data_IF_519183679693
#
_entry.id   IF_519183679693
#
_cell.length_a   1.000
_cell.length_b   1.000
_cell.length_c   1.000
_cell.angle_alpha   90.00
_cell.angle_beta   90.00
_cell.angle_gamma   90.00
#
_symmetry.space_group_name_H-M   'P 1'
#
loop_
_entity.id
_entity.type
_entity.pdbx_description
1 polymer ?
#
# COMPACT_ATOMS: atom_id res chain seq x y z
N UNK A 1 -28.72 57.61 28.66
CA UNK A 1 -29.29 56.16 28.46
C UNK A 1 -27.82 55.98 27.44
N UNK A 2 -26.81 55.93 28.06
CA UNK A 2 -25.91 55.36 27.15
C UNK A 2 -25.87 53.64 27.12
N UNK A 3 -25.72 52.65 25.89
CA UNK A 3 -26.26 51.82 25.76
C UNK A 3 -25.22 50.96 25.57
N UNK A 4 -25.19 50.12 26.91
CA UNK A 4 -24.48 49.04 27.34
C UNK A 4 -24.07 48.15 26.23
N UNK A 5 -23.00 48.03 25.19
CA UNK A 5 -22.46 47.08 24.31
C UNK A 5 -21.71 45.98 24.95
N UNK A 6 -23.00 44.74 24.95
CA UNK A 6 -22.45 43.32 25.24
C UNK A 6 -21.26 43.21 24.48
N UNK A 7 -19.75 42.66 25.22
CA UNK A 7 -18.94 42.07 24.91
C UNK A 7 -19.38 41.04 24.31
N UNK A 8 -18.60 40.41 23.29
CA UNK A 8 -19.18 38.93 22.68
C UNK A 8 -17.71 38.01 23.33
N UNK A 9 -18.27 36.89 23.86
CA UNK A 9 -17.36 36.07 24.55
C UNK A 9 -16.06 35.87 23.49
N UNK A 10 -14.66 36.09 23.15
CA UNK A 10 -13.33 35.95 22.68
C UNK A 10 -13.10 34.00 22.80
N UNK A 11 -13.46 34.11 21.64
CA UNK A 11 -12.95 32.36 21.61
C UNK A 11 -11.36 32.72 21.78
N UNK A 12 -10.87 32.10 23.06
CA UNK A 12 -9.61 32.17 23.05
C UNK A 12 -8.87 30.40 21.37
N UNK A 13 -8.51 31.30 20.65
CA UNK A 13 -8.24 30.15 19.57
C UNK A 13 -6.48 29.67 20.23
N UNK A 14 -6.84 28.73 20.63
CA UNK A 14 -5.95 27.58 21.46
C UNK A 14 -4.96 27.16 20.70
N UNK A 15 -3.69 27.56 20.29
CA UNK A 15 -2.68 27.61 19.77
C UNK A 15 -2.25 25.93 19.14
N UNK A 16 -2.41 25.82 20.85
CA UNK A 16 -2.03 24.52 21.08
C UNK A 16 -2.84 23.29 20.21
N UNK A 17 -4.00 23.63 20.31
CA UNK A 17 -4.59 22.63 19.57
C UNK A 17 -4.74 22.32 18.36
N UNK A 18 -4.26 23.51 17.36
CA UNK A 18 -3.78 23.64 16.05
C UNK A 18 -2.84 22.64 15.39
N UNK A 19 -1.41 22.88 16.89
CA UNK A 19 -0.14 22.50 16.42
C UNK A 19 -0.61 20.76 16.31
N UNK A 20 -1.10 20.38 17.64
CA UNK A 20 -1.37 19.15 17.47
C UNK A 20 -2.52 18.63 16.21
N UNK A 21 -3.31 18.68 15.81
CA UNK A 21 -4.56 18.57 14.43
C UNK A 21 -3.33 18.47 13.46
N UNK A 22 -2.25 19.24 13.07
CA UNK A 22 -1.38 19.19 12.37
C UNK A 22 0.19 17.98 12.43
N UNK A 23 0.29 17.41 13.64
CA UNK A 23 0.54 16.19 13.81
C UNK A 23 0.17 15.49 14.18
N UNK A 24 -1.31 15.20 13.95
CA UNK A 24 -1.90 14.04 13.53
C UNK A 24 -2.09 13.71 12.04
N UNK A 25 -2.41 15.34 11.39
CA UNK A 25 -2.28 15.23 9.77
C UNK A 25 -0.87 14.88 9.27
N UNK A 26 -0.25 15.23 10.02
CA UNK A 26 1.25 15.14 8.98
C UNK A 26 1.83 13.74 9.25
N UNK A 27 1.22 12.60 10.17
CA UNK A 27 1.27 11.22 10.76
C UNK A 27 0.45 10.89 9.95
N UNK A 28 -0.82 11.13 9.19
CA UNK A 28 -1.54 10.60 8.39
C UNK A 28 -0.87 10.66 6.46
N UNK A 29 -0.67 11.47 6.49
CA UNK A 29 0.13 12.17 4.99
C UNK A 29 1.43 11.25 5.29
N UNK A 30 1.91 11.27 5.99
CA UNK A 30 3.77 9.90 6.68
C UNK A 30 3.17 8.64 5.68
N UNK A 31 2.11 8.19 6.58
CA UNK A 31 1.28 6.65 6.34
C UNK A 31 0.54 6.33 4.76
N UNK A 32 0.47 7.64 4.30
CA UNK A 32 -0.34 7.78 3.34
C UNK A 32 0.93 8.09 2.32
N UNK A 33 1.81 8.51 2.23
CA UNK A 33 2.88 8.61 1.69
C UNK A 33 3.61 6.98 1.39
N UNK A 34 3.42 6.54 2.79
CA UNK A 34 4.52 5.46 2.73
C UNK A 34 3.75 4.01 1.84
N UNK A 35 2.34 4.13 1.91
CA UNK A 35 1.42 3.58 0.78
C UNK A 35 1.80 3.62 -0.36
N UNK A 36 1.56 4.92 -0.52
CA UNK A 36 2.09 5.58 -2.11
C UNK A 36 3.53 4.66 -2.73
N UNK A 37 4.14 4.80 -1.85
CA UNK A 37 6.02 4.38 -2.19
C UNK A 37 5.76 2.42 -2.16
N UNK A 38 4.97 2.30 -1.64
CA UNK A 38 4.89 0.88 -1.51
C UNK A 38 4.08 0.28 -3.01
N UNK A 39 3.19 0.66 -3.23
CA UNK A 39 2.63 0.96 -4.75
C UNK A 39 3.27 1.03 -5.81
N UNK A 40 4.04 2.11 -5.64
CA UNK A 40 4.75 2.49 -6.85
C UNK A 40 6.03 1.19 -6.66
N UNK A 41 6.41 1.40 -5.72
CA UNK A 41 7.33 -0.58 -5.90
C UNK A 41 7.00 -1.34 -6.58
N UNK A 42 6.00 -1.97 -6.47
CA UNK A 42 5.32 -3.12 -6.88
C UNK A 42 4.36 -2.91 -8.43
N UNK A 43 4.91 -1.57 -8.65
CA UNK A 43 4.60 -1.02 -9.79
C UNK A 43 6.02 -1.86 -10.70
N UNK A 44 7.05 -0.77 -10.31
CA UNK A 44 8.28 -1.56 -11.03
C UNK A 44 8.17 -2.40 -11.00
N UNK A 45 8.26 -3.38 -10.02
CA UNK A 45 8.66 -5.00 -10.30
C UNK A 45 7.55 -5.39 -11.17
N UNK A 46 6.37 -5.02 -11.37
CA UNK A 46 5.76 -5.87 -12.08
C UNK A 46 6.16 -5.16 -13.85
N UNK A 47 6.46 -3.58 -13.94
CA UNK A 47 6.90 -3.43 -15.35
C UNK A 47 8.12 -4.08 -15.80
N UNK A 48 9.19 -4.55 -14.50
CA UNK A 48 10.48 -5.38 -14.66
C UNK A 48 10.06 -6.52 -15.28
N UNK A 49 9.04 -7.00 -14.59
CA UNK A 49 9.02 -8.40 -15.32
C UNK A 49 8.15 -8.41 -16.53
N UNK A 50 7.50 -7.45 -17.05
CA UNK A 50 7.33 -7.44 -18.49
C UNK A 50 8.08 -7.23 -19.61
N UNK A 51 9.06 -6.84 -19.17
CA UNK A 51 10.38 -6.86 -19.88
C UNK A 51 11.09 -8.43 -19.65
N UNK A 52 11.06 -8.85 -18.22
CA UNK A 52 12.01 -9.93 -18.35
C UNK A 52 11.28 -11.25 -19.00
N UNK A 53 9.69 -11.30 -18.21
CA UNK A 53 9.59 -12.42 -19.39
C UNK A 53 9.19 -12.34 -20.75
N UNK A 54 9.67 -10.96 -21.31
CA UNK A 54 9.72 -11.15 -22.81
C UNK A 54 11.08 -11.37 -23.09
N UNK A 55 11.90 -10.79 -23.02
CA UNK A 55 13.06 -11.87 -23.33
C UNK A 55 13.51 -13.34 -22.84
N UNK A 56 12.36 -13.75 -21.72
CA UNK A 56 12.80 -14.72 -21.49
C UNK A 56 12.05 -16.09 -22.25
N UNK A 57 10.70 -15.79 -23.10
CA UNK A 57 9.89 -16.02 -23.93
C UNK A 57 11.08 -15.95 -25.09
N UNK A 58 11.96 -15.31 -25.81
CA UNK A 58 12.49 -16.08 -26.69
C UNK A 58 13.61 -16.94 -26.73
N UNK A 59 13.73 -17.16 -25.64
CA UNK A 59 15.09 -18.39 -25.07
C UNK A 59 14.21 -19.13 -24.65
N UNK A 60 12.89 -19.43 -24.43
CA UNK A 60 12.58 -20.73 -24.00
C UNK A 60 12.65 -21.94 -24.82
N UNK A 61 12.14 -21.40 -26.14
CA UNK A 61 12.35 -22.40 -27.05
C UNK A 61 13.70 -23.15 -26.94
N UNK A 62 14.92 -22.24 -26.70
CA UNK A 62 15.86 -22.95 -27.37
C UNK A 62 16.81 -23.90 -25.79
N UNK A 63 16.05 -23.33 -24.83
CA UNK A 63 16.55 -24.52 -23.62
C UNK A 63 15.66 -25.36 -23.24
N UNK A 64 14.07 -25.22 -23.84
CA UNK A 64 13.55 -26.27 -23.80
C UNK A 64 14.16 -27.64 -24.75
N UNK A 65 14.15 -27.68 -25.89
CA UNK A 65 15.29 -28.08 -26.72
C UNK A 65 16.25 -28.84 -26.25
N UNK A 66 16.89 -28.08 -25.65
CA UNK A 66 18.48 -29.06 -24.73
C UNK A 66 18.36 -29.89 -23.37
N UNK A 67 16.88 -29.07 -22.93
CA UNK A 67 16.47 -29.38 -21.73
C UNK A 67 15.98 -31.16 -21.69
N UNK A 68 15.84 -31.48 -22.58
CA UNK A 68 15.08 -32.56 -23.27
C UNK A 68 16.68 -34.03 -22.88
N UNK A 69 17.64 -33.99 -22.53
CA UNK A 69 18.60 -34.08 -22.61
C UNK A 69 19.23 -34.14 -21.08
N UNK A 70 18.42 -33.22 -20.23
CA UNK A 70 19.05 -32.68 -18.99
C UNK A 70 17.82 -32.64 -18.02
N UNK A 71 17.28 -33.33 -17.65
CA UNK A 71 15.93 -33.20 -16.33
C UNK A 71 15.98 -32.27 -15.56
N UNK A 72 17.26 -31.75 -15.12
CA UNK A 72 17.42 -30.73 -14.25
C UNK A 72 17.27 -29.69 -14.19
N UNK A 73 17.34 -29.18 -15.76
CA UNK A 73 16.96 -27.94 -16.03
C UNK A 73 15.83 -27.63 -16.19
N UNK A 74 14.76 -28.62 -16.61
CA UNK A 74 13.67 -28.43 -16.61
C UNK A 74 12.86 -28.20 -14.51
N UNK A 75 13.71 -28.89 -14.17
CA UNK A 75 13.01 -28.48 -12.44
C UNK A 75 13.59 -27.20 -11.69
N UNK A 76 14.78 -26.60 -12.31
CA UNK A 76 14.87 -25.36 -12.38
C UNK A 76 14.26 -24.39 -13.04
N UNK A 77 13.84 -24.99 -13.99
CA UNK A 77 12.87 -23.78 -14.89
C UNK A 77 11.53 -23.68 -14.23
N UNK A 78 11.52 -24.68 -13.85
CA UNK A 78 10.11 -24.76 -13.38
C UNK A 78 9.80 -24.15 -11.56
N UNK A 79 10.94 -23.94 -11.17
CA UNK A 79 10.84 -23.28 -10.10
C UNK A 79 11.26 -21.71 -10.41
N UNK A 80 11.76 -21.25 -11.17
CA UNK A 80 12.20 -20.34 -11.56
C UNK A 80 10.43 -19.75 -11.97
N UNK A 81 9.79 -20.53 -12.71
CA UNK A 81 8.19 -19.99 -13.08
C UNK A 81 7.57 -19.68 -12.41
N UNK A 82 7.64 -20.46 -10.98
CA UNK A 82 6.92 -20.34 -9.60
C UNK A 82 7.20 -19.13 -8.90
N UNK A 83 8.72 -18.90 -8.47
CA UNK A 83 9.57 -17.72 -8.22
C UNK A 83 8.39 -16.79 -8.66
N UNK A 84 8.55 -16.42 -10.09
CA UNK A 84 8.02 -15.22 -10.51
C UNK A 84 6.70 -15.23 -10.44
N UNK A 85 5.90 -16.37 -11.20
CA UNK A 85 4.24 -16.17 -10.00
C UNK A 85 4.00 -15.97 -8.75
N UNK A 86 4.49 -16.37 -8.00
CA UNK A 86 4.78 -15.59 -6.86
C UNK A 86 5.09 -14.15 -6.51
N UNK A 87 6.02 -13.52 -7.04
CA UNK A 87 6.47 -12.41 -7.15
C UNK A 87 4.98 -11.40 -7.53
N UNK A 88 4.86 -11.72 -8.82
CA UNK A 88 3.99 -11.18 -9.43
C UNK A 88 2.40 -11.45 -8.68
N UNK A 89 2.00 -12.36 -8.03
CA UNK A 89 0.96 -12.65 -7.06
C UNK A 89 1.12 -11.26 -6.19
N UNK A 90 1.66 -11.42 -5.11
CA UNK A 90 2.36 -10.31 -4.25
C UNK A 90 2.64 -9.23 -4.86
N UNK A 91 2.76 -8.99 -5.83
CA UNK A 91 2.86 -7.21 -6.44
C UNK A 91 1.00 -6.70 -6.63
N UNK A 92 0.69 -7.42 -7.73
CA UNK A 92 -0.96 -7.36 -7.35
C UNK A 92 -1.69 -7.09 -5.94
N UNK A 93 -1.23 -7.99 -5.10
CA UNK A 93 -1.74 -8.05 -3.76
C UNK A 93 -1.56 -6.77 -2.87
N UNK A 94 -0.62 -6.13 -3.65
CA UNK A 94 -0.15 -4.68 -2.95
C UNK A 94 -0.77 -3.42 -3.39
N UNK A 95 -1.29 -3.65 -4.35
CA UNK A 95 -2.60 -3.15 -5.11
C UNK A 95 -3.95 -3.02 -5.07
N UNK A 96 -4.30 -4.11 -4.64
CA UNK A 96 -5.69 -4.61 -4.27
C UNK A 96 -6.29 -3.60 -2.89
N UNK A 97 -7.28 -2.88 -3.23
CA UNK A 97 -7.80 -2.11 -1.80
C UNK A 97 -8.54 -3.11 -1.18
N UNK A 98 -8.11 -2.74 0.07
CA UNK A 98 -7.99 -3.08 1.47
C UNK A 98 -8.94 -2.39 2.62
N UNK A 99 -10.36 -2.80 2.89
CA UNK A 99 -10.88 -1.86 3.77
C UNK A 99 -10.65 -2.96 4.80
N UNK A 100 -10.42 -2.45 5.80
CA UNK A 100 -10.64 -3.08 6.80
C UNK A 100 -12.34 -2.72 7.69
N UNK A 101 -12.89 -4.25 7.86
CA UNK A 101 -14.00 -3.78 7.66
C UNK A 101 -14.85 -3.70 9.66
N UNK A 102 -13.71 -4.09 10.45
CA UNK A 102 -13.60 -3.65 12.04
C UNK A 102 -13.09 -2.60 12.78
N UNK A 103 -14.31 -1.74 12.48
CA UNK A 103 -13.66 -0.03 13.08
C UNK A 103 -15.21 0.48 13.90
N UNK A 104 -14.81 1.67 14.25
CA UNK A 104 -16.09 2.21 14.87
C UNK A 104 -16.41 3.42 13.86
N UNK A 105 -17.43 3.77 13.75
CA UNK A 105 -17.74 4.84 12.46
C UNK A 105 -16.99 6.14 12.55
N UNK A 106 -15.98 6.83 11.29
CA UNK A 106 -15.30 7.37 11.26
C UNK A 106 -15.30 8.73 10.57
N UNK A 107 -15.25 10.12 11.06
CA UNK A 107 -15.64 10.82 10.44
C UNK A 107 -14.61 11.17 8.78
N UNK A 108 -13.52 10.95 8.91
CA UNK A 108 -12.44 11.05 8.15
C UNK A 108 -12.24 10.06 7.30
N UNK A 109 -12.72 8.80 7.54
CA UNK A 109 -13.04 7.84 6.35
C UNK A 109 -13.57 8.34 5.66
N UNK A 110 -13.32 7.59 4.25
CA UNK A 110 -14.31 8.21 3.13
C UNK A 110 -15.40 6.75 2.99
N UNK A 111 -15.25 6.32 2.81
CA UNK A 111 -16.42 4.89 2.87
C UNK A 111 -17.54 5.12 3.93
N UNK A 112 -17.29 5.58 5.30
CA UNK A 112 -18.17 5.85 6.42
C UNK A 112 -18.86 7.36 5.88
N UNK A 113 -18.59 8.28 5.73
CA UNK A 113 -18.56 9.48 5.18
C UNK A 113 -20.05 8.82 4.31
N UNK A 114 -19.72 7.81 2.96
CA UNK A 114 -20.92 8.22 2.22
C UNK A 114 -21.99 6.59 2.97
N UNK A 115 -21.28 6.18 3.48
CA UNK A 115 -22.35 4.83 3.84
C UNK A 115 -22.98 5.05 4.92
N UNK A 116 -22.31 6.13 6.15
CA UNK A 116 -22.53 6.11 7.74
C UNK A 116 -22.88 7.50 8.21
N UNK A 117 -23.09 7.99 7.61
CA UNK A 117 -23.59 9.40 8.10
C UNK A 117 -24.26 10.22 7.31
N UNK A 118 -25.75 9.76 6.71
CA UNK A 118 -26.50 9.87 5.94
C UNK A 118 -26.11 11.19 4.96
N UNK A 119 -27.52 12.32 5.08
CA UNK A 119 -27.15 13.27 3.90
C UNK A 119 -25.86 14.14 4.04
N UNK A 120 -25.58 14.87 2.74
CA UNK A 120 -24.41 16.41 2.85
C UNK A 120 -24.92 16.50 4.47
N UNK A 121 -25.99 17.52 4.67
CA UNK A 121 -26.22 18.47 5.53
C UNK A 121 -26.05 17.68 6.63
N UNK A 122 -26.43 16.63 7.18
CA UNK A 122 -26.24 15.39 8.75
C UNK A 122 -24.47 15.35 8.87
N UNK A 123 -23.93 15.10 7.70
CA UNK A 123 -22.58 14.77 7.99
C UNK A 123 -21.63 16.33 8.01
N UNK A 124 -22.13 17.41 7.60
CA UNK A 124 -21.94 18.71 7.89
C UNK A 124 -22.09 18.72 9.36
N UNK A 125 -23.48 18.34 9.59
CA UNK A 125 -23.27 19.01 11.10
C UNK A 125 -22.79 18.34 12.47
N UNK A 126 -22.54 16.98 11.93
CA UNK A 126 -21.59 15.42 12.67
C UNK A 126 -20.00 16.59 12.48
N UNK A 127 -19.74 16.47 11.30
CA UNK A 127 -18.21 16.95 11.02
C UNK A 127 -17.83 18.17 11.97
N UNK A 128 -18.74 19.22 11.97
CA UNK A 128 -19.00 20.46 12.81
C UNK A 128 -18.90 20.11 14.39
N UNK A 129 -19.84 19.14 14.52
CA UNK A 129 -19.56 18.73 16.50
C UNK A 129 -18.66 17.96 16.66
N UNK A 130 -18.38 17.20 15.70
CA UNK A 130 -17.07 16.21 16.77
C UNK A 130 -15.84 17.12 15.99
N UNK A 131 -15.59 17.90 15.39
CA UNK A 131 -14.67 18.92 15.30
C UNK A 131 -14.32 20.06 16.52
N UNK A 132 -15.60 20.40 16.95
CA UNK A 132 -15.60 20.89 18.17
C UNK A 132 -15.10 20.99 19.73
N UNK A 133 -15.13 18.99 19.66
CA UNK A 133 -14.89 18.74 20.51
C UNK A 133 -13.59 17.86 20.78
N UNK A 134 -12.57 18.56 21.13
CA UNK A 134 -11.18 17.78 21.18
C UNK A 134 -10.81 16.60 20.92
N UNK A 135 -11.51 15.92 22.51
CA UNK A 135 -11.43 14.67 22.46
C UNK A 135 -11.95 13.44 21.63
N UNK A 136 -13.11 13.98 21.12
CA UNK A 136 -13.83 13.43 19.79
C UNK A 136 -12.88 13.65 18.85
N UNK A 137 -12.36 14.78 18.73
CA UNK A 137 -11.44 14.90 16.86
C UNK A 137 -10.62 14.11 17.43
N UNK A 138 -9.53 14.15 18.25
CA UNK A 138 -8.36 13.50 18.43
C UNK A 138 -8.14 12.26 18.53
N UNK A 139 -9.47 11.49 19.35
CA UNK A 139 -9.86 10.13 19.15
C UNK A 139 -10.07 9.59 17.56
N UNK A 140 -10.79 10.22 17.12
CA UNK A 140 -11.00 10.25 15.48
C UNK A 140 -10.07 10.35 14.62
N UNK A 141 -8.95 10.55 14.77
CA UNK A 141 -7.73 11.12 14.35
C UNK A 141 -6.73 9.79 14.55
N UNK A 142 -7.11 9.46 15.74
CA UNK A 142 -6.25 8.59 15.82
C UNK A 142 -6.52 6.80 15.72
N UNK A 143 -7.59 6.99 15.85
CA UNK A 143 -8.35 5.65 14.84
C UNK A 143 -7.81 5.68 13.27
N UNK A 144 -8.02 6.85 12.64
CA UNK A 144 -7.65 7.09 11.23
C UNK A 144 -6.03 6.35 11.12
N UNK A 145 -5.40 7.13 11.76
CA UNK A 145 -3.94 6.68 11.86
C UNK A 145 -3.71 5.05 12.03
N UNK A 146 -4.24 4.60 13.09
CA UNK A 146 -3.94 3.27 13.04
C UNK A 146 -4.42 2.33 12.05
N UNK A 147 -5.71 3.09 11.52
CA UNK A 147 -6.56 2.17 10.18
C UNK A 147 -5.28 2.08 9.02
N UNK A 148 -5.17 3.10 8.68
CA UNK A 148 -3.93 3.59 7.47
C UNK A 148 -2.68 2.99 7.89
N UNK A 149 -2.39 3.16 9.23
CA UNK A 149 -1.12 2.12 9.43
C UNK A 149 -1.18 0.70 9.10
N UNK A 150 -2.36 -0.12 9.62
CA UNK A 150 -2.51 -1.42 9.15
C UNK A 150 -2.27 -1.54 7.79
N UNK A 151 -2.91 -0.87 6.97
CA UNK A 151 -2.99 -0.89 5.37
C UNK A 151 -1.53 -0.91 4.81
N UNK A 152 -0.62 -0.10 5.61
CA UNK A 152 0.20 0.05 5.25
C UNK A 152 1.28 -0.63 5.27
N UNK A 153 1.29 -1.43 6.20
CA UNK A 153 2.12 -2.50 7.02
C UNK A 153 1.85 -3.65 5.92
N UNK A 154 0.53 -4.04 5.45
CA UNK A 154 0.29 -5.24 4.64
C UNK A 154 1.07 -5.13 3.42
N UNK A 155 0.56 -3.84 2.53
CA UNK A 155 1.09 -3.42 1.51
C UNK A 155 2.48 -3.30 1.17
N UNK A 156 3.30 -2.77 2.50
CA UNK A 156 5.19 -3.38 2.84
C UNK A 156 5.29 -4.84 2.88
N UNK A 157 4.99 -5.42 3.37
CA UNK A 157 4.93 -6.68 3.82
C UNK A 157 4.58 -7.32 2.40
N UNK A 158 3.45 -6.87 0.91
CA UNK A 158 3.74 -7.63 0.02
C UNK A 158 4.54 -7.48 -0.91
N UNK A 159 4.76 -6.05 -0.74
CA UNK A 159 6.03 -5.74 -1.72
C UNK A 159 7.62 -5.97 -1.45
N UNK A 160 7.51 -6.41 -0.46
CA UNK A 160 9.37 -6.54 0.19
C UNK A 160 8.69 -8.04 0.06
N UNK A 161 7.72 -9.23 -0.12
CA UNK A 161 7.97 -10.39 -0.23
C UNK A 161 8.28 -10.54 -1.86
N UNK A 162 7.17 -9.69 -2.63
CA UNK A 162 7.56 -9.64 -4.23
C UNK A 162 8.68 -9.35 -4.50
N UNK A 163 9.60 -8.27 -4.09
CA UNK A 163 10.84 -7.96 -4.22
C UNK A 163 12.33 -9.39 -4.08
N UNK A 164 11.65 -9.85 -2.80
CA UNK A 164 12.46 -11.35 -2.18
C UNK A 164 12.51 -12.34 -3.76
N UNK A 165 10.99 -12.59 -4.08
CA UNK A 165 10.90 -13.81 -5.15
C UNK A 165 11.82 -13.27 -6.68
N UNK A 166 11.22 -11.97 -6.75
CA UNK A 166 12.25 -11.04 -7.61
C UNK A 166 14.02 -11.37 -7.69
N UNK A 167 14.67 -11.20 -6.61
CA UNK A 167 15.62 -11.27 -6.25
C UNK A 167 16.29 -12.83 -6.78
N UNK A 168 15.33 -13.53 -5.63
CA UNK A 168 15.74 -15.45 -5.98
C UNK A 168 15.55 -15.71 -7.57
N UNK A 169 14.46 -15.37 -8.20
CA UNK A 169 13.90 -15.16 -9.87
C UNK A 169 15.22 -15.09 -10.34
N UNK A 170 15.70 -13.79 -10.02
CA UNK A 170 17.38 -13.36 -11.01
C UNK A 170 18.12 -14.11 -10.97
N UNK A 171 18.66 -14.56 -9.64
CA UNK A 171 19.40 -15.52 -9.52
C UNK A 171 19.75 -16.91 -10.07
N UNK A 172 18.23 -17.52 -9.50
CA UNK A 172 18.04 -18.63 -10.84
C UNK A 172 18.11 -18.48 -12.36
N UNK A 173 17.53 -17.00 -12.55
CA UNK A 173 17.89 -17.26 -14.61
C UNK A 173 19.50 -17.16 -14.39
N UNK A 174 20.10 -16.71 -13.62
CA UNK A 174 21.85 -16.57 -13.85
C UNK A 174 22.03 -17.87 -14.07
N UNK A 175 21.60 -18.95 -12.57
CA UNK A 175 22.11 -20.34 -12.69
C UNK A 175 21.83 -21.29 -14.16
N UNK A 176 20.59 -21.18 -14.78
CA UNK A 176 19.85 -21.31 -15.38
C UNK A 176 20.95 -21.23 -16.29
N UNK A 177 21.19 -20.05 -17.07
CA UNK A 177 21.73 -19.31 -18.02
C UNK A 177 23.35 -20.10 -18.18
N UNK A 178 23.98 -20.32 -16.78
CA UNK A 178 25.40 -20.62 -16.65
C UNK A 178 25.28 -22.25 -16.79
N UNK A 179 24.57 -22.77 -16.38
CA UNK A 179 24.29 -23.91 -16.52
C UNK A 179 24.12 -24.88 -17.99
N UNK A 180 23.60 -24.38 -18.73
CA UNK A 180 22.82 -24.04 -19.95
C UNK A 180 24.10 -24.08 -20.63
N UNK A 181 25.05 -23.00 -21.17
CA UNK A 181 26.64 -22.89 -21.20
C UNK A 181 27.19 -24.24 -20.50
N UNK A 182 27.74 -24.25 -19.65
CA UNK A 182 28.18 -25.13 -19.07
C UNK A 182 27.90 -26.87 -19.62
N UNK A 183 26.88 -27.16 -20.14
CA UNK A 183 26.43 -28.15 -20.71
C UNK A 183 26.14 -28.47 -22.30
N UNK A 184 26.56 -27.41 -23.21
CA UNK A 184 26.97 -26.40 -24.58
C UNK A 184 27.82 -27.06 -25.05
N UNK A 185 29.15 -26.62 -24.07
CA UNK A 185 30.30 -26.90 -24.55
C UNK A 185 31.10 -28.51 -24.35
#
# INVERSE_FOLDING_TARGET
MEEKKTAKPSVKKNKHTDDLVDHYWGSINYVSGLIKASEIKAGLILSFYGILLNFSYSYLEMVLSEASNTPFLYVLLAIWFLCTATSIYFSVRCFMPRIEAKYEKNIFFFGDVISKFGTVKEFAKTFHKISSDEDQLFDQLGQQIFIISKIAAYKFSNVNKALRFLAIGLLLLLIIMGSYLAVSQ
#
